data_IF_972815599810
#
_entry.id   IF_972815599810
#
_cell.length_a   1.000
_cell.length_b   1.000
_cell.length_c   1.000
_cell.angle_alpha   90.00
_cell.angle_beta   90.00
_cell.angle_gamma   90.00
#
_symmetry.space_group_name_H-M   'P 1'
#
loop_
_entity.id
_entity.type
_entity.pdbx_description
1 polymer ?
#
# COMPACT_ATOMS: atom_id res chain seq x y z
N UNK A 1 24.76 -9.81 -14.26
CA UNK A 1 25.41 -10.81 -12.91
C UNK A 1 25.91 -9.70 -12.20
N UNK A 2 25.19 -9.37 -11.15
CA UNK A 2 25.66 -8.76 -9.84
C UNK A 2 26.88 -9.60 -8.98
N UNK A 3 27.71 -8.35 -8.26
CA UNK A 3 28.58 -9.45 -7.44
C UNK A 3 27.86 -10.21 -6.33
N UNK A 4 28.77 -11.03 -5.97
CA UNK A 4 28.15 -11.85 -4.68
C UNK A 4 28.77 -11.94 -3.48
N UNK A 5 29.81 -10.85 -3.56
CA UNK A 5 30.72 -10.81 -2.13
C UNK A 5 31.16 -9.16 -2.50
N UNK A 6 31.97 -8.73 -1.25
CA UNK A 6 32.60 -7.37 -1.22
C UNK A 6 33.89 -7.53 -0.14
N UNK A 7 34.48 -6.90 -0.73
CA UNK A 7 36.02 -7.14 -0.29
C UNK A 7 36.39 -6.72 1.15
N UNK A 8 36.56 -6.96 2.26
CA UNK A 8 37.70 -6.22 3.56
C UNK A 8 38.40 -5.19 3.06
N UNK A 9 38.61 -3.60 3.19
CA UNK A 9 39.44 -3.07 2.86
C UNK A 9 40.50 -2.95 4.00
N UNK A 10 40.40 -3.68 4.37
CA UNK A 10 41.45 -3.69 5.64
C UNK A 10 42.27 -4.82 6.08
N UNK A 11 41.07 -6.50 5.86
CA UNK A 11 42.51 -7.73 5.43
C UNK A 11 41.99 -8.02 4.60
N UNK A 12 41.68 -7.66 3.18
CA UNK A 12 41.30 -7.68 1.60
C UNK A 12 40.56 -9.30 1.57
N UNK A 13 39.93 -9.11 2.83
CA UNK A 13 39.25 -10.40 2.68
C UNK A 13 37.89 -11.13 2.07
N UNK A 14 37.57 -11.87 1.30
CA UNK A 14 35.68 -11.79 0.43
C UNK A 14 35.20 -12.17 1.31
N UNK A 15 33.73 -10.81 1.64
CA UNK A 15 32.76 -11.00 2.99
C UNK A 15 31.82 -11.45 1.82
N UNK A 16 31.35 -12.78 1.66
CA UNK A 16 30.11 -12.75 1.23
C UNK A 16 28.91 -12.12 1.69
N UNK A 17 27.96 -11.94 0.61
CA UNK A 17 27.05 -11.10 1.17
C UNK A 17 25.68 -12.36 1.74
N UNK A 18 25.73 -13.16 1.03
CA UNK A 18 25.07 -14.32 2.47
C UNK A 18 26.02 -14.40 3.33
N UNK A 19 25.29 -14.37 4.75
CA UNK A 19 25.92 -14.95 6.20
C UNK A 19 25.17 -16.68 6.16
N UNK A 20 26.23 -17.37 7.31
CA UNK A 20 25.72 -18.67 7.54
C UNK A 20 24.48 -18.76 8.44
N UNK A 21 23.83 -17.61 9.16
CA UNK A 21 22.45 -17.13 9.74
C UNK A 21 21.77 -17.07 8.69
N UNK A 22 21.72 -16.62 8.00
CA UNK A 22 20.89 -16.33 6.14
C UNK A 22 20.73 -17.84 5.88
N UNK A 23 21.63 -18.26 5.53
CA UNK A 23 21.30 -19.62 4.98
C UNK A 23 20.78 -20.59 6.03
N UNK A 24 20.92 -20.76 7.29
CA UNK A 24 20.17 -21.59 8.48
C UNK A 24 18.66 -20.39 8.59
N UNK A 25 18.32 -19.36 8.42
CA UNK A 25 16.93 -18.91 8.61
C UNK A 25 16.76 -19.72 6.83
N UNK A 26 16.88 -19.43 6.01
CA UNK A 26 16.98 -20.35 4.62
C UNK A 26 16.35 -21.59 4.71
N UNK A 27 16.94 -22.37 5.59
CA UNK A 27 17.14 -24.07 5.77
C UNK A 27 15.90 -23.94 6.68
N UNK A 28 15.28 -23.55 7.39
CA UNK A 28 14.42 -23.69 8.72
C UNK A 28 13.00 -23.47 8.29
N UNK A 29 12.02 -24.20 7.81
CA UNK A 29 10.50 -24.15 7.44
C UNK A 29 10.00 -23.27 8.14
N UNK A 30 10.64 -23.36 9.48
CA UNK A 30 9.50 -22.72 10.71
C UNK A 30 10.15 -21.30 10.48
N UNK A 31 11.64 -21.11 10.43
CA UNK A 31 11.78 -19.29 10.30
C UNK A 31 11.03 -18.79 8.87
N UNK A 32 11.17 -19.44 7.61
CA UNK A 32 10.22 -19.24 6.46
C UNK A 32 8.88 -18.80 6.24
N UNK A 33 8.36 -19.68 7.55
CA UNK A 33 7.30 -19.27 7.68
C UNK A 33 7.17 -18.39 8.36
N UNK A 34 7.69 -17.58 9.73
CA UNK A 34 7.59 -16.69 10.07
C UNK A 34 7.91 -15.20 9.49
N UNK A 35 9.36 -15.57 8.34
CA UNK A 35 9.89 -13.95 7.87
C UNK A 35 8.55 -13.81 6.96
N UNK A 36 7.49 -14.72 6.30
CA UNK A 36 6.72 -14.79 5.32
C UNK A 36 5.59 -14.03 5.84
N UNK A 37 5.17 -14.29 7.42
CA UNK A 37 4.21 -13.74 8.27
C UNK A 37 4.50 -12.08 8.67
N UNK A 38 5.76 -11.96 8.68
CA UNK A 38 5.67 -10.65 8.99
C UNK A 38 6.15 -9.84 7.83
N UNK A 39 6.59 -10.16 6.62
CA UNK A 39 6.51 -9.64 5.51
C UNK A 39 4.73 -9.27 5.26
N UNK A 40 4.46 -10.32 5.52
CA UNK A 40 2.62 -10.33 5.17
C UNK A 40 2.17 -8.81 6.18
N UNK A 41 2.64 -9.08 7.52
CA UNK A 41 1.95 -7.98 8.39
C UNK A 41 2.76 -6.63 8.20
N UNK A 42 4.20 -6.61 7.66
CA UNK A 42 4.52 -5.12 7.86
C UNK A 42 3.71 -4.44 6.12
N UNK A 43 3.27 -5.00 5.41
CA UNK A 43 2.72 -5.02 3.64
C UNK A 43 1.47 -4.58 4.49
N UNK A 44 0.61 -5.33 5.35
CA UNK A 44 -0.94 -4.96 5.63
C UNK A 44 -0.68 -3.63 6.44
N UNK A 45 -0.29 -3.49 7.55
CA UNK A 45 0.20 -2.40 8.24
C UNK A 45 0.93 -0.96 7.18
N UNK A 46 1.81 -1.45 5.89
CA UNK A 46 2.08 -0.13 5.09
C UNK A 46 0.61 0.37 4.55
N UNK A 47 0.21 -0.63 3.54
CA UNK A 47 -1.51 -0.42 3.21
C UNK A 47 -2.40 0.27 4.18
N UNK A 48 -2.27 0.11 5.31
CA UNK A 48 -3.51 1.04 6.67
C UNK A 48 -3.30 2.07 6.62
N UNK A 49 -1.68 2.30 7.04
CA UNK A 49 -1.14 4.05 7.39
C UNK A 49 -1.33 4.59 5.85
N UNK A 50 -1.32 3.74 4.14
CA UNK A 50 -1.40 4.57 3.04
C UNK A 50 -2.76 4.89 3.11
N UNK A 51 -4.06 3.71 3.37
CA UNK A 51 -5.23 4.33 3.27
C UNK A 51 -5.78 5.63 4.64
N UNK A 52 -5.06 5.61 5.78
CA UNK A 52 -5.13 6.61 6.45
C UNK A 52 -4.59 8.06 6.07
N UNK A 53 -3.83 8.09 5.40
CA UNK A 53 -2.89 9.31 4.57
C UNK A 53 -3.78 9.73 3.89
N UNK A 54 -4.50 8.83 2.67
CA UNK A 54 -5.28 9.32 1.54
C UNK A 54 -6.35 9.68 2.15
N UNK A 55 -7.21 9.62 3.37
CA UNK A 55 -8.13 9.62 3.80
C UNK A 55 -7.89 11.27 4.30
N UNK A 56 -7.00 11.30 5.19
CA UNK A 56 -6.54 12.76 5.59
C UNK A 56 -6.40 13.79 4.46
N UNK A 57 -6.30 13.32 3.34
CA UNK A 57 -5.54 14.55 2.15
C UNK A 57 -7.01 14.37 1.41
N UNK A 58 -8.33 13.59 1.30
CA UNK A 58 -8.99 13.63 1.09
C UNK A 58 -10.38 14.51 1.95
N UNK A 59 -9.84 14.75 3.14
CA UNK A 59 -10.58 15.74 3.74
C UNK A 59 -10.05 16.67 3.97
N UNK A 60 -8.79 17.24 3.75
CA UNK A 60 -8.38 18.63 3.18
C UNK A 60 -8.64 19.08 2.46
N UNK A 61 -8.64 18.59 1.02
CA UNK A 61 -9.11 18.93 -0.40
C UNK A 61 -10.67 19.34 -0.13
N UNK A 62 -11.60 18.34 0.25
CA UNK A 62 -12.84 18.45 0.49
C UNK A 62 -12.98 19.95 1.65
N UNK A 63 -12.51 19.70 2.50
CA UNK A 63 -12.46 20.99 3.11
C UNK A 63 -12.16 22.07 2.60
N UNK A 64 -11.30 22.40 1.81
CA UNK A 64 -10.85 23.78 1.30
C UNK A 64 -11.58 23.99 0.14
N UNK A 65 -12.32 22.93 -0.59
CA UNK A 65 -13.47 23.19 -1.51
C UNK A 65 -14.77 23.31 -0.48
N UNK A 66 -14.57 23.54 0.39
CA UNK A 66 -15.89 24.11 1.43
C UNK A 66 -16.80 22.87 1.32
N UNK A 67 -16.76 21.27 0.94
CA UNK A 67 -17.68 20.04 0.58
C UNK A 67 -17.66 19.40 2.18
N UNK A 68 -18.46 18.86 1.91
CA UNK A 68 -18.61 17.72 3.23
C UNK A 68 -18.14 16.11 2.79
N UNK A 69 -16.85 16.01 3.35
CA UNK A 69 -16.54 14.66 3.53
C UNK A 69 -17.49 13.56 4.80
N UNK A 70 -17.50 12.74 4.67
CA UNK A 70 -18.11 11.69 5.78
C UNK A 70 -16.96 10.32 5.16
N UNK A 71 -16.59 9.53 6.02
CA UNK A 71 -15.88 8.34 5.98
C UNK A 71 -16.97 7.62 6.07
N UNK A 72 -17.04 6.48 5.47
CA UNK A 72 -17.97 5.22 5.80
C UNK A 72 -16.97 4.08 6.42
N UNK A 73 -18.08 3.64 7.03
CA UNK A 73 -17.44 2.18 8.18
C UNK A 73 -16.97 1.33 7.39
N UNK A 74 -15.71 1.08 7.46
CA UNK A 74 -14.95 -0.18 6.77
C UNK A 74 -15.24 -1.52 6.52
N UNK A 75 -16.91 -1.73 6.36
CA UNK A 75 -17.68 -3.09 6.66
C UNK A 75 -18.19 -2.72 5.48
N UNK A 76 -18.39 -1.34 4.80
CA UNK A 76 -18.60 -2.30 3.61
C UNK A 76 -17.87 -2.37 1.89
N UNK A 77 -18.20 -3.36 1.67
CA UNK A 77 -17.04 -3.91 0.55
C UNK A 77 -16.60 -2.80 -0.77
N UNK A 78 -16.05 -2.17 -0.66
CA UNK A 78 -15.16 -0.79 -1.22
C UNK A 78 -15.70 0.29 -1.19
N UNK A 79 -16.63 0.63 -0.37
CA UNK A 79 -16.30 2.43 -0.45
C UNK A 79 -16.05 3.06 1.09
N UNK A 80 -14.81 3.66 0.62
CA UNK A 80 -13.94 4.60 1.66
C UNK A 80 -14.31 5.58 2.10
N UNK A 81 -15.71 6.54 1.41
CA UNK A 81 -16.07 7.52 2.11
C UNK A 81 -16.84 8.29 0.88
N UNK A 82 -18.26 9.36 1.27
CA UNK A 82 -18.76 9.92 1.06
C UNK A 82 -18.21 11.39 0.62
N UNK A 83 -18.38 11.91 -0.29
CA UNK A 83 -18.31 13.40 -0.59
C UNK A 83 -20.15 14.00 -0.67
N UNK A 84 -20.25 14.99 0.15
CA UNK A 84 -21.40 15.65 0.20
C UNK A 84 -21.66 16.72 -1.02
N UNK A 85 -22.16 17.57 -1.46
CA UNK A 85 -22.11 18.89 -2.77
C UNK A 85 -22.38 19.65 -1.07
N UNK A 86 -22.23 20.83 -1.23
CA UNK A 86 -22.54 22.31 -0.84
C UNK A 86 -22.86 22.88 -2.08
N UNK A 87 -23.75 24.21 -2.13
CA UNK A 87 -24.17 25.02 -2.94
C UNK A 87 -23.49 25.91 -2.25
N UNK A 88 -23.16 27.36 -3.06
CA UNK A 88 -23.07 28.35 -3.03
C UNK A 88 -22.94 29.51 -1.42
N UNK A 89 -24.19 28.70 -1.39
CA UNK A 89 -25.13 29.41 -0.22
C UNK A 89 -24.45 28.23 1.55
N UNK A 90 -23.84 27.35 1.38
CA UNK A 90 -22.92 26.29 2.21
C UNK A 90 -23.95 25.59 2.59
N UNK A 91 -25.24 25.21 2.10
CA UNK A 91 -25.87 24.43 2.34
C UNK A 91 -25.62 22.84 1.32
N UNK A 92 -25.72 21.96 2.18
CA UNK A 92 -26.07 20.81 2.01
C UNK A 92 -26.98 20.37 0.76
N UNK A 93 -26.69 19.87 -0.68
CA UNK A 93 -27.19 19.87 -1.96
C UNK A 93 -27.43 18.64 -1.83
N UNK A 94 -27.34 17.57 -1.13
CA UNK A 94 -28.09 16.18 -0.99
C UNK A 94 -27.46 15.44 -2.14
N UNK A 95 -27.01 16.14 -3.01
CA UNK A 95 -25.67 14.88 -4.30
C UNK A 95 -24.48 14.63 -3.75
N UNK A 96 -24.39 13.62 -3.32
CA UNK A 96 -23.32 12.63 -3.22
C UNK A 96 -22.64 12.04 -4.41
N UNK A 97 -21.05 11.89 -3.76
CA UNK A 97 -19.99 10.81 -4.76
C UNK A 97 -19.50 9.71 -3.87
N UNK A 98 -19.70 8.84 -4.10
CA UNK A 98 -19.10 7.85 -2.94
C UNK A 98 -17.51 7.26 -3.84
N UNK A 99 -16.59 7.66 -3.14
CA UNK A 99 -15.28 7.39 -3.45
C UNK A 99 -14.33 6.39 -3.15
N UNK A 100 -13.91 5.50 -3.94
CA UNK A 100 -13.04 4.70 -3.71
C UNK A 100 -11.68 4.90 -3.52
N UNK A 101 -10.74 4.79 -2.33
CA UNK A 101 -9.88 5.15 -2.12
C UNK A 101 -8.99 3.62 -2.26
N UNK A 102 -7.84 3.54 -3.20
CA UNK A 102 -7.36 2.29 -3.76
C UNK A 102 -5.65 3.02 -2.92
N UNK A 103 -5.24 1.79 -1.87
CA UNK A 103 -3.95 2.26 -1.41
C UNK A 103 -3.59 1.04 -1.81
N UNK A 104 -2.09 0.60 -2.50
CA UNK A 104 -1.49 -0.47 -2.99
C UNK A 104 -1.25 -0.50 -4.25
N UNK A 105 0.30 -1.03 -4.19
CA UNK A 105 0.95 -1.42 -5.85
C UNK A 105 0.63 -1.78 -7.08
N UNK A 106 0.03 -0.88 -7.66
CA UNK A 106 -0.96 -1.49 -8.85
C UNK A 106 -0.19 -2.26 -9.97
N UNK A 107 -0.24 -3.58 -9.85
CA UNK A 107 0.21 -4.08 -10.85
C UNK A 107 -0.42 -4.46 -11.85
N UNK A 108 0.14 -3.79 -13.25
CA UNK A 108 -0.59 -3.82 -14.41
C UNK A 108 -0.22 -5.11 -15.27
N UNK A 109 -1.49 -5.49 -14.77
CA UNK A 109 -1.38 -6.92 -15.26
C UNK A 109 -2.12 -7.04 -16.64
N UNK A 110 -1.25 -7.52 -17.74
CA UNK A 110 -2.00 -7.51 -19.10
C UNK A 110 -3.01 -8.55 -18.94
N UNK A 111 -4.02 -8.21 -19.10
CA UNK A 111 -5.34 -9.38 -19.63
C UNK A 111 -4.75 -10.16 -20.61
N UNK A 112 -4.74 -11.58 -20.28
CA UNK A 112 -4.14 -12.68 -21.52
C UNK A 112 -5.08 -12.59 -22.52
N UNK A 113 -6.40 -12.13 -22.40
CA UNK A 113 -7.56 -12.51 -23.92
C UNK A 113 -7.15 -11.25 -24.69
N UNK A 114 -7.21 -10.11 -24.45
CA UNK A 114 -7.29 -8.74 -24.95
C UNK A 114 -6.04 -8.30 -25.37
N UNK A 115 -5.00 -8.45 -24.51
CA UNK A 115 -4.08 -7.54 -24.71
C UNK A 115 -3.95 -6.24 -23.40
N UNK A 116 -4.91 -5.67 -23.21
CA UNK A 116 -5.44 -4.63 -22.31
C UNK A 116 -4.57 -4.49 -20.98
N UNK A 117 -4.86 -3.60 -20.88
CA UNK A 117 -3.85 -3.38 -18.76
C UNK A 117 -5.05 -3.38 -18.23
N UNK A 118 -4.96 -3.61 -17.40
CA UNK A 118 -5.76 -4.08 -15.88
C UNK A 118 -5.61 -3.63 -14.76
N UNK A 119 -6.12 -2.60 -14.17
CA UNK A 119 -5.53 -2.16 -12.88
C UNK A 119 -6.50 -3.33 -12.15
N UNK A 120 -5.86 -3.94 -11.07
CA UNK A 120 -6.23 -4.45 -10.09
C UNK A 120 -6.11 -4.11 -8.68
#
# INVERSE_FOLDING_TARGET
MGRVFITCQECDEKVPFRDFIEERLESDPVARKILAMDKKATRALDNQALEQILMGHMQAITGEAGQIFRELTKFDYGIDGEVEFKDNEGRPSGRKIHVRLKSGNFYLRRRKKDGGRCLT
#
